data_IF_003663075410
#
_entry.id   IF_003663075410
#
_cell.length_a   1.000
_cell.length_b   1.000
_cell.length_c   1.000
_cell.angle_alpha   90.00
_cell.angle_beta   90.00
_cell.angle_gamma   90.00
#
_symmetry.space_group_name_H-M   'P 1'
#
loop_
_entity.id
_entity.type
_entity.pdbx_description
1 polymer ?
#
# COMPACT_ATOMS: atom_id res chain seq x y z
N UNK A 1 -13.49 4.55 5.68
CA UNK A 1 -12.38 3.04 6.04
C UNK A 1 -10.72 3.41 5.46
N UNK A 2 -10.27 3.43 4.08
CA UNK A 2 -8.76 3.44 3.99
C UNK A 2 -8.38 5.02 4.00
N UNK A 3 -8.46 5.86 4.58
CA UNK A 3 -8.12 7.73 4.22
C UNK A 3 -7.10 8.01 4.62
N UNK A 4 -6.43 6.44 5.61
CA UNK A 4 -4.60 6.70 5.55
C UNK A 4 -4.05 6.49 5.25
N UNK A 5 -4.43 5.38 4.16
CA UNK A 5 -3.41 4.99 3.14
C UNK A 5 -2.93 6.30 1.66
N UNK A 6 -3.58 6.63 1.30
CA UNK A 6 -3.81 7.88 0.21
C UNK A 6 -2.62 8.96 1.26
N UNK A 7 -3.27 9.44 2.30
CA UNK A 7 -2.54 10.01 3.05
C UNK A 7 -0.60 9.55 3.34
N UNK A 8 -0.42 8.65 3.70
CA UNK A 8 0.96 8.29 3.91
C UNK A 8 1.46 7.77 2.40
N UNK A 9 0.90 7.70 1.43
CA UNK A 9 1.15 7.57 0.54
C UNK A 9 1.43 8.94 -0.36
N UNK A 10 1.18 9.68 0.34
CA UNK A 10 1.71 11.35 -0.31
C UNK A 10 0.44 11.04 -1.52
N UNK A 11 -0.38 10.89 -1.79
CA UNK A 11 -1.99 11.40 -2.51
C UNK A 11 -1.89 12.60 -2.92
N UNK A 12 -2.03 13.13 -4.36
CA UNK A 12 -2.34 14.51 -4.41
C UNK A 12 -0.91 15.07 -4.60
N UNK A 13 0.30 14.89 -4.07
CA UNK A 13 1.82 15.66 -4.51
C UNK A 13 2.34 15.12 -5.78
N UNK A 14 2.90 16.26 -6.31
CA UNK A 14 3.59 16.19 -7.40
C UNK A 14 4.40 14.91 -7.87
N UNK A 15 4.03 14.13 -8.64
CA UNK A 15 5.15 13.04 -8.90
C UNK A 15 6.34 13.76 -9.83
N UNK A 16 7.04 12.83 -9.88
CA UNK A 16 8.25 12.79 -10.86
C UNK A 16 7.90 12.72 -12.13
N UNK A 17 8.64 12.73 -13.38
CA UNK A 17 7.99 12.33 -14.71
C UNK A 17 7.88 11.13 -14.94
N UNK A 18 7.34 10.88 -15.09
CA UNK A 18 7.11 9.62 -15.66
C UNK A 18 7.15 7.97 -14.41
N UNK A 19 6.63 8.91 -13.47
CA UNK A 19 5.97 8.49 -12.27
C UNK A 19 4.39 8.48 -12.26
N UNK A 20 4.01 7.40 -11.98
CA UNK A 20 2.14 7.03 -11.80
C UNK A 20 1.68 6.40 -10.21
N UNK A 21 1.01 7.17 -9.77
CA UNK A 21 0.70 6.58 -8.67
C UNK A 21 -0.91 5.69 -8.82
N UNK A 22 -1.03 4.57 -8.46
CA UNK A 22 -2.11 3.87 -8.43
C UNK A 22 -2.69 3.38 -7.28
N UNK A 23 -3.95 3.47 -6.79
CA UNK A 23 -4.51 2.42 -5.75
C UNK A 23 -5.76 1.36 -6.00
N UNK A 24 -5.43 0.76 -5.20
CA UNK A 24 -6.26 -0.61 -5.52
C UNK A 24 -6.36 -1.28 -4.35
N UNK A 25 -7.93 -1.75 -4.12
CA UNK A 25 -8.89 -2.34 -2.60
C UNK A 25 -9.69 -3.55 -3.03
N UNK A 26 -9.06 -4.04 -2.07
CA UNK A 26 -9.44 -5.73 -2.40
C UNK A 26 -10.06 -6.06 -1.01
N UNK A 27 -11.04 -6.57 -0.91
CA UNK A 27 -12.16 -7.39 0.15
C UNK A 27 -11.97 -9.09 0.29
N UNK A 28 -11.41 -9.69 1.31
CA UNK A 28 -10.91 -11.17 1.10
C UNK A 28 -12.15 -11.41 2.71
N UNK A 29 -12.58 -12.56 2.65
CA UNK A 29 -13.28 -13.44 3.72
C UNK A 29 -13.37 -12.33 4.97
N UNK A 30 -14.24 -10.80 4.93
CA UNK A 30 -14.39 -10.12 6.16
C UNK A 30 -13.44 -9.22 6.57
N UNK A 31 -11.86 -9.07 5.92
CA UNK A 31 -10.71 -7.92 5.86
C UNK A 31 -10.96 -7.45 4.81
N UNK A 32 -10.27 -5.96 4.87
CA UNK A 32 -10.30 -5.29 3.67
C UNK A 32 -8.89 -4.56 3.49
N UNK A 33 -8.48 -4.55 2.49
CA UNK A 33 -7.07 -4.30 1.89
C UNK A 33 -7.18 -3.05 1.18
N UNK A 34 -6.34 -1.85 1.66
CA UNK A 34 -5.88 -0.71 0.58
C UNK A 34 -4.63 -0.33 0.06
N UNK A 35 -4.38 -0.75 -1.00
CA UNK A 35 -2.87 -0.15 -1.33
C UNK A 35 -2.88 0.74 -1.94
N UNK A 36 -1.56 1.38 -2.11
CA UNK A 36 -1.42 2.69 -3.22
C UNK A 36 0.54 2.62 -3.48
N UNK A 37 0.67 1.90 -4.74
CA UNK A 37 1.78 2.05 -5.40
C UNK A 37 1.90 3.31 -6.39
N UNK A 38 3.31 3.69 -5.93
CA UNK A 38 4.09 4.51 -6.69
C UNK A 38 5.14 3.77 -7.78
N UNK A 39 5.03 4.10 -9.01
CA UNK A 39 5.54 3.25 -9.84
C UNK A 39 6.15 3.77 -11.03
N UNK A 40 7.57 3.63 -11.94
CA UNK A 40 7.81 4.05 -12.91
C UNK A 40 7.96 3.28 -14.17
N UNK A 41 8.32 3.49 -15.18
CA UNK A 41 8.44 2.59 -16.33
C UNK A 41 9.69 2.90 -17.01
N UNK A 42 10.79 3.07 -16.46
CA UNK A 42 12.53 3.39 -16.63
C UNK A 42 12.64 2.47 -18.25
N UNK A 43 11.90 1.29 -18.13
CA UNK A 43 12.32 1.13 -19.82
C UNK A 43 11.41 0.75 -20.25
N UNK A 44 11.04 0.10 -21.84
CA UNK A 44 9.69 -0.63 -21.94
C UNK A 44 9.91 -1.83 -21.46
N UNK A 45 9.04 -2.18 -20.63
CA UNK A 45 8.39 -3.53 -20.30
C UNK A 45 9.00 -3.68 -18.71
N UNK A 46 9.55 -2.75 -18.31
CA UNK A 46 10.36 -2.74 -16.89
C UNK A 46 9.66 -1.88 -16.20
N UNK A 47 8.92 -2.45 -15.05
CA UNK A 47 7.44 -1.78 -14.01
C UNK A 47 8.77 -1.77 -12.59
N UNK A 48 9.05 -0.41 -12.09
CA UNK A 48 9.97 0.22 -10.76
C UNK A 48 9.06 0.62 -9.96
N UNK A 49 8.71 -0.56 -8.93
CA UNK A 49 7.57 0.36 -7.59
C UNK A 49 8.84 0.89 -6.05
N UNK A 50 8.60 2.39 -6.13
CA UNK A 50 9.13 3.03 -5.38
C UNK A 50 9.01 3.12 -4.24
N UNK A 51 7.42 3.25 -3.98
CA UNK A 51 6.44 3.35 -2.59
C UNK A 51 5.88 2.02 -2.93
N UNK A 52 5.51 1.41 -2.01
CA UNK A 52 4.33 1.02 -1.72
C UNK A 52 3.85 0.66 0.14
N UNK A 53 2.90 1.45 -0.33
CA UNK A 53 2.04 1.61 1.00
C UNK A 53 -0.01 0.87 1.17
N UNK A 54 0.06 -0.02 2.14
CA UNK A 54 -0.49 -1.03 2.55
C UNK A 54 -1.02 -1.10 3.65
N UNK A 55 -2.50 -0.77 3.65
CA UNK A 55 -3.77 -0.84 4.75
C UNK A 55 -4.40 -1.94 5.10
N UNK A 56 -4.65 -3.06 6.02
CA UNK A 56 -5.10 -3.70 5.86
C UNK A 56 -5.84 -3.81 7.42
N UNK A 57 -7.19 -3.64 7.27
CA UNK A 57 -7.84 -4.45 8.56
C UNK A 57 -8.12 -5.68 8.59
N UNK A 58 -7.01 -6.31 9.42
CA UNK A 58 -7.15 -7.89 9.77
C UNK A 58 -8.10 -7.99 10.91
N UNK A 59 -9.28 -7.43 11.42
CA UNK A 59 -9.84 -7.84 12.64
C UNK A 59 -8.70 -8.28 13.58
N UNK A 60 -9.11 -9.54 14.56
CA UNK A 60 -8.12 -9.60 15.59
C UNK A 60 -7.27 -10.49 15.37
N UNK A 61 -5.75 -10.23 15.01
CA UNK A 61 -4.35 -10.20 14.77
C UNK A 61 -4.16 -11.35 15.59
N UNK A 62 -4.05 -12.46 15.46
CA UNK A 62 -3.56 -13.90 15.76
C UNK A 62 -2.25 -14.42 16.48
N UNK A 63 -1.31 -13.36 15.24
CA UNK A 63 0.12 -13.68 15.49
C UNK A 63 0.83 -12.51 14.77
N UNK A 64 1.24 -11.20 15.76
CA UNK A 64 1.52 -10.45 14.90
C UNK A 64 3.24 -10.02 14.46
N UNK A 65 3.72 -11.33 14.83
CA UNK A 65 4.94 -11.48 14.00
C UNK A 65 5.43 -11.71 12.68
N UNK A 66 4.21 -12.52 11.93
CA UNK A 66 4.04 -12.83 10.60
C UNK A 66 3.79 -11.54 10.10
N UNK A 67 3.39 -10.25 10.54
CA UNK A 67 2.71 -9.26 9.79
C UNK A 67 3.59 -8.36 9.78
N UNK A 68 4.75 -7.95 10.36
CA UNK A 68 5.69 -7.04 10.75
C UNK A 68 7.06 -7.44 10.67
N UNK A 69 7.35 -9.18 9.45
CA UNK A 69 8.57 -9.70 9.09
C UNK A 69 8.85 -8.42 7.98
N UNK A 70 10.47 -8.20 7.93
CA UNK A 70 11.06 -6.92 7.30
C UNK A 70 10.51 -7.31 5.73
N UNK A 71 9.35 -6.15 5.13
CA UNK A 71 9.51 -6.48 3.78
C UNK A 71 10.13 -5.37 3.30
N UNK A 72 10.39 -5.11 2.45
CA UNK A 72 10.88 -4.06 1.35
C UNK A 72 10.26 -3.25 1.28
N UNK A 73 9.02 -3.15 1.54
CA UNK A 73 7.93 -2.01 1.45
C UNK A 73 7.26 -1.73 2.61
N UNK A 74 6.93 -0.60 3.15
CA UNK A 74 6.08 0.19 4.17
C UNK A 74 4.98 -0.54 4.41
N UNK A 75 4.85 -1.57 5.10
CA UNK A 75 3.15 -1.93 5.16
C UNK A 75 2.75 -1.22 6.19
N UNK A 76 1.56 -0.24 6.29
CA UNK A 76 1.22 -0.05 7.39
C UNK A 76 -0.08 -0.67 7.74
N UNK A 77 -0.21 -1.00 8.94
CA UNK A 77 -1.13 -1.57 9.82
C UNK A 77 -1.98 -0.80 10.26
N UNK A 78 -3.18 -0.30 9.86
CA UNK A 78 -4.67 0.52 10.43
C UNK A 78 -5.54 -0.61 11.22
N UNK A 79 -5.47 -0.99 12.43
CA UNK A 79 -6.62 -1.68 13.07
C UNK A 79 -8.33 -0.14 12.25
N UNK A 80 -8.79 -0.96 11.29
CA UNK A 80 -9.91 -0.20 11.44
C UNK A 80 -11.12 -0.52 12.56
N UNK A 81 -10.53 -0.16 13.77
CA UNK A 81 -11.76 0.16 15.02
C UNK A 81 -12.50 0.91 14.78
#
# INVERSE_FOLDING_TARGET
MFRCTPYHAGWGKPLPAGHGLGIAVHESFGSFVAQVAEVSVPVKGAIRVHLMVCAIDCGRIVDPDRILLKRPVPVLLCPVG
#
